data_IF_957889371730
#
_entry.id   IF_957889371730
#
_cell.length_a   1.000
_cell.length_b   1.000
_cell.length_c   1.000
_cell.angle_alpha   90.00
_cell.angle_beta   90.00
_cell.angle_gamma   90.00
#
_symmetry.space_group_name_H-M   'P 1'
#
loop_
_entity.id
_entity.type
_entity.pdbx_description
1 polymer ?
#
# COMPACT_ATOMS: atom_id res chain seq x y z
N UNK A 1 69.54 3.49 25.67
CA UNK A 1 68.40 4.03 25.87
C UNK A 1 67.64 4.25 24.61
N UNK A 2 66.08 3.58 24.82
CA UNK A 2 65.81 3.22 23.79
C UNK A 2 64.48 4.65 23.71
N UNK A 3 64.38 4.81 22.48
CA UNK A 3 63.38 5.97 22.09
C UNK A 3 61.82 5.44 21.26
N UNK A 4 60.78 5.22 22.41
CA UNK A 4 59.18 4.61 21.45
C UNK A 4 59.10 5.47 20.55
N UNK A 5 58.50 4.75 19.87
CA UNK A 5 57.95 5.49 18.18
C UNK A 5 56.81 6.69 18.88
N UNK A 6 56.23 6.96 20.04
CA UNK A 6 55.24 7.91 20.23
C UNK A 6 55.58 9.21 20.79
N UNK A 7 56.97 9.34 21.23
CA UNK A 7 57.97 10.94 21.16
C UNK A 7 58.07 11.48 19.87
N UNK A 8 57.24 12.13 19.27
CA UNK A 8 57.08 12.95 18.16
C UNK A 8 56.47 13.84 18.28
N UNK A 9 56.56 15.42 18.67
CA UNK A 9 55.57 16.99 18.48
C UNK A 9 54.90 16.44 17.15
N UNK A 10 53.75 16.66 17.05
CA UNK A 10 52.40 17.27 16.21
C UNK A 10 51.13 16.63 16.82
N UNK A 11 50.91 17.00 18.03
CA UNK A 11 49.26 17.50 18.79
C UNK A 11 47.99 18.07 17.59
N UNK A 12 47.81 17.48 16.45
CA UNK A 12 46.74 17.71 16.01
C UNK A 12 45.46 16.96 16.51
N UNK A 13 44.97 17.23 17.55
CA UNK A 13 43.83 15.76 17.85
C UNK A 13 43.11 16.26 16.75
N UNK A 14 42.33 14.92 16.14
CA UNK A 14 41.38 15.26 15.39
C UNK A 14 40.01 15.15 16.45
N UNK A 15 39.42 16.29 17.33
CA UNK A 15 38.21 16.30 18.07
C UNK A 15 37.26 15.95 17.03
N UNK A 16 36.59 14.82 16.69
CA UNK A 16 35.34 14.43 17.23
C UNK A 16 34.10 15.34 16.43
N UNK A 17 34.68 15.38 15.14
CA UNK A 17 33.56 16.23 14.02
C UNK A 17 32.52 14.57 13.67
N UNK A 18 31.68 14.76 14.84
CA UNK A 18 30.27 13.88 14.14
C UNK A 18 29.91 14.70 13.03
N UNK A 19 30.17 14.53 12.03
CA UNK A 19 29.24 15.22 10.39
C UNK A 19 27.86 14.82 11.30
N UNK A 20 27.07 16.19 11.20
CA UNK A 20 25.48 16.24 10.57
C UNK A 20 25.14 15.32 9.64
N UNK A 21 24.47 13.82 9.83
CA UNK A 21 24.14 13.21 8.68
C UNK A 21 22.68 13.93 8.19
N UNK A 22 23.35 15.00 7.30
CA UNK A 22 21.86 15.67 6.43
C UNK A 22 21.56 14.49 5.78
N UNK A 23 20.95 13.72 5.96
CA UNK A 23 19.86 13.16 5.26
C UNK A 23 19.81 13.34 3.65
N UNK A 24 21.12 13.23 2.80
CA UNK A 24 20.54 13.50 1.37
C UNK A 24 19.15 13.09 0.55
N UNK A 25 18.17 13.27 0.85
CA UNK A 25 16.98 13.54 0.11
C UNK A 25 17.60 13.78 -1.39
N UNK A 26 18.37 12.75 -2.49
CA UNK A 26 18.38 13.44 -3.43
C UNK A 26 16.89 14.08 -4.34
N UNK A 27 16.84 15.26 -4.76
CA UNK A 27 16.33 15.51 -5.48
C UNK A 27 16.83 15.79 -7.02
N UNK A 28 15.95 15.33 -7.65
CA UNK A 28 16.64 15.09 -9.10
C UNK A 28 16.86 16.78 -9.43
N UNK A 29 17.90 17.00 -9.98
CA UNK A 29 18.45 18.23 -10.10
C UNK A 29 18.57 18.32 -12.64
N UNK A 30 16.91 18.95 -12.25
CA UNK A 30 16.76 19.50 -13.29
C UNK A 30 17.31 20.85 -13.32
N UNK A 31 18.53 21.11 -13.94
CA UNK A 31 19.25 22.39 -14.74
C UNK A 31 18.59 22.65 -16.14
N UNK A 32 17.58 23.56 -16.12
CA UNK A 32 16.88 23.74 -17.29
C UNK A 32 16.38 25.72 -16.72
N UNK A 33 17.43 26.24 -17.00
CA UNK A 33 16.91 28.19 -16.81
C UNK A 33 16.23 28.51 -17.73
N UNK A 34 14.94 27.91 -17.78
CA UNK A 34 13.72 28.63 -18.89
C UNK A 34 12.74 29.62 -17.93
N UNK A 35 12.54 30.82 -17.65
CA UNK A 35 11.52 31.63 -16.70
C UNK A 35 10.58 31.96 -17.63
N UNK A 36 9.92 30.44 -17.76
CA UNK A 36 8.36 30.42 -18.38
C UNK A 36 7.35 30.40 -17.05
N UNK A 37 6.16 31.14 -17.44
CA UNK A 37 5.05 31.52 -16.35
C UNK A 37 4.73 29.52 -15.57
N UNK A 38 4.62 29.39 -14.14
CA UNK A 38 4.31 28.27 -13.67
C UNK A 38 3.20 27.66 -14.42
N UNK A 39 3.47 26.63 -15.21
CA UNK A 39 2.01 25.91 -14.84
C UNK A 39 2.14 24.93 -13.84
N UNK A 40 1.81 25.23 -13.38
CA UNK A 40 1.35 24.10 -12.07
C UNK A 40 0.92 22.69 -12.47
N UNK A 41 2.40 22.17 -12.34
CA UNK A 41 2.30 21.21 -12.91
C UNK A 41 2.05 20.10 -12.66
N UNK A 42 0.71 19.38 -12.56
CA UNK A 42 -0.39 18.24 -12.36
C UNK A 42 0.88 17.36 -11.19
N UNK A 43 -0.09 17.47 -10.09
CA UNK A 43 0.39 16.26 -9.26
C UNK A 43 0.86 15.45 -10.15
N UNK A 44 2.30 14.02 -9.48
CA UNK A 44 2.90 13.14 -10.86
C UNK A 44 1.88 11.95 -10.60
N UNK A 45 1.23 11.49 -11.95
CA UNK A 45 0.20 10.11 -11.88
C UNK A 45 0.87 9.43 -11.06
N UNK A 46 0.08 8.35 -10.47
CA UNK A 46 0.70 6.77 -10.02
C UNK A 46 1.58 6.00 -11.28
N UNK A 47 1.98 5.53 -11.19
CA UNK A 47 3.27 4.00 -11.54
C UNK A 47 2.55 3.34 -12.31
N UNK A 48 1.08 3.01 -11.76
CA UNK A 48 0.11 1.94 -12.30
C UNK A 48 -0.93 3.12 -13.28
N UNK A 49 -1.28 4.26 -13.01
CA UNK A 49 -1.74 4.73 -14.47
C UNK A 49 -0.84 5.14 -15.80
N UNK A 50 0.54 5.27 -15.10
CA UNK A 50 1.35 5.35 -16.56
C UNK A 50 1.66 4.57 -17.26
N UNK A 51 1.85 3.12 -16.50
CA UNK A 51 0.98 1.65 -17.00
C UNK A 51 0.35 1.46 -17.83
N UNK A 52 -0.87 2.00 -17.50
CA UNK A 52 -2.40 1.53 -17.80
C UNK A 52 -2.27 2.54 -19.35
N UNK A 53 -1.67 3.82 -19.54
CA UNK A 53 -2.04 4.57 -20.16
C UNK A 53 -0.78 4.09 -21.80
N UNK A 54 0.26 3.87 -20.79
CA UNK A 54 1.42 3.86 -21.79
C UNK A 54 1.07 2.48 -22.81
N UNK A 55 0.08 1.11 -22.07
CA UNK A 55 -0.30 0.14 -23.12
C UNK A 55 -1.40 0.43 -23.79
N UNK A 56 -2.46 1.19 -23.77
CA UNK A 56 -3.06 1.95 -24.32
C UNK A 56 -2.65 2.35 -25.86
N UNK A 57 -1.65 3.47 -25.06
CA UNK A 57 -1.15 4.25 -26.09
C UNK A 57 -0.57 3.09 -27.43
N UNK A 58 0.41 1.91 -26.87
CA UNK A 58 1.07 1.08 -27.57
C UNK A 58 0.23 0.34 -28.53
N UNK A 59 -1.43 -0.25 -27.47
CA UNK A 59 -2.00 -1.03 -28.22
C UNK A 59 -2.60 -0.30 -29.74
N UNK A 60 -2.49 1.38 -29.47
CA UNK A 60 -3.62 1.93 -30.52
C UNK A 60 -2.38 2.66 -31.57
N UNK A 61 -1.11 2.62 -31.05
CA UNK A 61 -0.12 2.39 -31.98
C UNK A 61 0.34 1.72 -32.58
N UNK A 62 0.32 0.07 -32.30
CA UNK A 62 0.40 -1.00 -32.82
C UNK A 62 -0.49 -1.35 -33.87
N UNK A 63 -0.49 -0.70 -34.92
CA UNK A 63 -1.53 -1.49 -36.15
C UNK A 63 -0.43 -2.58 -37.06
N UNK A 64 0.67 -2.62 -36.70
CA UNK A 64 1.50 -3.55 -37.88
C UNK A 64 2.16 -4.74 -36.89
N UNK A 65 2.27 -5.83 -37.50
CA UNK A 65 3.31 -6.96 -36.83
C UNK A 65 4.46 -6.41 -36.52
N UNK A 66 4.86 -6.09 -35.41
CA UNK A 66 5.91 -5.46 -35.02
C UNK A 66 6.39 -6.42 -34.10
N UNK A 67 7.71 -6.99 -34.35
CA UNK A 67 8.16 -7.95 -33.03
C UNK A 67 9.04 -7.21 -31.83
N UNK A 68 8.48 -8.04 -30.37
CA UNK A 68 9.25 -7.02 -29.31
C UNK A 68 10.83 -6.89 -29.66
N UNK A 69 11.35 -5.62 -29.08
CA UNK A 69 12.57 -5.43 -29.37
C UNK A 69 13.55 -6.21 -28.52
N UNK A 70 13.13 -6.64 -27.39
CA UNK A 70 13.53 -7.68 -25.91
C UNK A 70 13.15 -9.08 -26.86
N UNK A 71 13.16 -9.58 -27.78
CA UNK A 71 12.39 -10.90 -28.16
C UNK A 71 11.66 -11.60 -28.32
N UNK A 72 11.03 -11.01 -26.87
CA UNK A 72 10.15 -11.67 -25.93
C UNK A 72 10.12 -12.84 -25.30
N UNK A 73 9.54 -13.00 -24.25
CA UNK A 73 9.75 -14.21 -23.49
C UNK A 73 9.51 -15.90 -23.76
N UNK A 74 10.15 -16.75 -24.49
CA UNK A 74 10.42 -18.10 -24.74
C UNK A 74 10.71 -18.56 -22.83
N UNK A 75 9.71 -19.00 -22.11
CA UNK A 75 9.98 -19.39 -21.07
C UNK A 75 11.12 -20.40 -20.80
N UNK A 76 11.15 -21.58 -21.70
CA UNK A 76 12.01 -22.49 -21.52
C UNK A 76 12.08 -23.31 -20.05
N UNK A 77 10.59 -23.28 -19.81
CA UNK A 77 10.10 -24.22 -18.42
C UNK A 77 10.34 -23.45 -17.37
N UNK A 78 10.29 -22.34 -17.42
CA UNK A 78 11.01 -21.44 -16.13
C UNK A 78 9.25 -20.84 -15.56
N UNK A 79 9.15 -20.72 -14.29
CA UNK A 79 7.41 -20.30 -14.17
C UNK A 79 7.62 -19.32 -14.01
N UNK A 80 6.31 -18.35 -14.31
CA UNK A 80 5.82 -16.82 -14.77
C UNK A 80 4.53 -16.65 -15.18
N UNK A 81 4.20 -15.95 -14.10
CA UNK A 81 2.53 -15.31 -14.52
C UNK A 81 2.16 -15.37 -15.35
N UNK A 82 0.94 -15.62 -16.10
CA UNK A 82 0.04 -16.16 -17.08
C UNK A 82 -0.14 -14.24 -17.57
N UNK A 83 0.22 -13.60 -18.98
CA UNK A 83 0.02 -12.68 -19.46
C UNK A 83 -1.30 -12.10 -19.06
N UNK A 84 -2.32 -11.20 -18.62
CA UNK A 84 -3.54 -11.11 -18.12
C UNK A 84 -4.18 -10.65 -19.12
N UNK A 85 -3.42 -10.35 -20.28
CA UNK A 85 -4.36 -9.60 -20.92
C UNK A 85 -4.35 -11.11 -22.57
N UNK A 86 -3.83 -11.22 -22.95
CA UNK A 86 -3.90 -12.41 -23.74
C UNK A 86 -2.43 -13.97 -23.42
N UNK A 87 -3.26 -14.41 -22.15
CA UNK A 87 -2.38 -15.85 -21.85
C UNK A 87 -2.13 -16.50 -23.29
N UNK A 88 -2.55 -16.68 -24.17
CA UNK A 88 -2.75 -17.80 -25.21
C UNK A 88 -2.82 -16.94 -26.69
N UNK A 89 -1.37 -17.58 -27.26
CA UNK A 89 -1.60 -17.36 -29.04
C UNK A 89 -2.56 -17.89 -29.76
N UNK A 90 -3.84 -17.25 -30.00
CA UNK A 90 -4.63 -18.13 -31.03
C UNK A 90 -4.47 -18.35 -32.12
N UNK A 91 -3.46 -17.93 -32.94
CA UNK A 91 -2.83 -19.02 -34.20
C UNK A 91 -2.39 -20.15 -33.60
N UNK A 92 -1.46 -20.06 -32.65
CA UNK A 92 -0.32 -21.17 -32.95
C UNK A 92 -0.21 -22.00 -31.04
N UNK A 93 -1.42 -21.51 -30.53
CA UNK A 93 -1.24 -21.80 -29.16
C UNK A 93 -0.15 -21.93 -28.09
N UNK A 94 0.71 -20.82 -28.35
CA UNK A 94 1.65 -20.54 -27.38
C UNK A 94 1.15 -20.46 -26.05
N UNK A 95 1.44 -20.88 -25.45
CA UNK A 95 1.40 -19.81 -23.66
C UNK A 95 2.41 -18.72 -23.57
N UNK A 96 1.26 -17.43 -23.32
CA UNK A 96 2.09 -16.25 -23.03
C UNK A 96 2.43 -16.02 -21.67
N UNK A 97 3.73 -15.62 -20.97
CA UNK A 97 3.70 -15.00 -19.56
C UNK A 97 3.70 -13.33 -19.49
N UNK A 98 3.98 -13.34 -18.41
CA UNK A 98 3.34 -11.29 -18.26
C UNK A 98 4.78 -10.77 -18.86
N UNK A 99 6.07 -11.25 -19.78
CA UNK A 99 7.11 -10.62 -20.13
C UNK A 99 6.14 -10.38 -21.24
N UNK A 100 5.61 -11.00 -21.96
CA UNK A 100 4.97 -11.12 -23.56
C UNK A 100 3.93 -9.94 -23.78
N UNK A 101 3.95 -8.34 -23.85
CA UNK A 101 3.54 -7.63 -23.88
C UNK A 101 2.23 -7.75 -25.39
N UNK A 102 0.91 -7.67 -24.70
CA UNK A 102 -0.04 -7.72 -26.30
C UNK A 102 0.03 -6.83 -27.40
N UNK A 103 0.94 -5.69 -27.52
CA UNK A 103 1.14 -5.18 -28.84
C UNK A 103 2.09 -5.56 -29.72
N UNK A 104 3.05 -6.66 -28.98
CA UNK A 104 4.03 -7.05 -30.26
C UNK A 104 3.30 -8.66 -30.92
N UNK A 105 4.09 -8.99 -31.64
CA UNK A 105 3.94 -10.02 -31.89
C UNK A 105 4.24 -11.80 -31.52
N UNK A 106 3.44 -12.40 -31.67
CA UNK A 106 4.21 -13.47 -30.90
C UNK A 106 5.36 -13.92 -30.97
N UNK A 107 6.54 -14.38 -30.14
CA UNK A 107 7.41 -15.05 -30.19
C UNK A 107 7.86 -16.18 -30.99
N UNK A 108 6.85 -16.58 -30.90
CA UNK A 108 7.16 -18.37 -31.91
C UNK A 108 7.45 -18.00 -33.50
N UNK A 109 8.96 -18.34 -33.57
CA UNK A 109 8.60 -18.23 -35.09
C UNK A 109 8.20 -18.81 -36.58
N UNK A 110 7.36 -19.30 -35.86
CA UNK A 110 6.33 -20.43 -36.91
C UNK A 110 5.01 -19.47 -37.13
N UNK A 111 4.68 -18.88 -36.11
CA UNK A 111 3.60 -17.59 -35.99
C UNK A 111 3.64 -16.04 -36.48
N UNK A 112 4.82 -15.38 -36.29
CA UNK A 112 5.24 -14.33 -36.05
C UNK A 112 3.53 -13.01 -36.36
N UNK A 113 2.52 -13.52 -35.84
CA UNK A 113 1.48 -13.19 -36.43
C UNK A 113 1.24 -12.20 -34.75
N UNK A 114 0.42 -10.71 -35.21
CA UNK A 114 0.22 -10.14 -33.71
C UNK A 114 -1.40 -10.67 -33.02
N UNK A 115 -0.40 -10.92 -31.66
CA UNK A 115 -1.33 -11.35 -31.02
C UNK A 115 -2.78 -10.78 -31.06
N UNK A 116 -3.07 -9.77 -31.37
CA UNK A 116 -4.70 -9.45 -31.33
C UNK A 116 -5.11 -8.88 -32.69
N UNK A 117 -4.00 -9.14 -33.60
CA UNK A 117 -4.71 -9.05 -34.97
C UNK A 117 -5.51 -9.92 -35.69
N UNK A 118 -5.87 -11.30 -35.21
CA UNK A 118 -6.65 -12.02 -35.45
C UNK A 118 -8.23 -12.26 -35.49
N UNK A 119 -8.25 -11.12 -34.19
CA UNK A 119 -9.53 -10.31 -34.08
C UNK A 119 -9.76 -9.16 -33.58
N UNK A 120 -10.09 -8.06 -34.24
CA UNK A 120 -9.98 -6.62 -34.03
C UNK A 120 -10.69 -6.54 -33.05
N UNK A 121 -12.31 -7.17 -32.89
CA UNK A 121 -13.05 -7.01 -31.96
C UNK A 121 -12.38 -7.34 -30.02
N UNK A 122 -11.59 -8.46 -30.51
CA UNK A 122 -10.56 -8.34 -29.08
C UNK A 122 -9.92 -7.53 -28.68
N UNK A 123 -9.24 -7.10 -29.95
CA UNK A 123 -8.50 -5.53 -29.35
C UNK A 123 -9.07 -4.80 -29.33
N UNK A 124 -10.27 -4.48 -29.53
CA UNK A 124 -11.69 -3.38 -28.97
C UNK A 124 -12.02 -3.45 -28.06
N UNK A 125 -12.32 -4.44 -27.49
CA UNK A 125 -12.78 -4.81 -26.12
C UNK A 125 -11.64 -4.94 -25.05
N UNK A 126 -10.04 -4.75 -25.49
CA UNK A 126 -9.25 -4.59 -24.51
C UNK A 126 -8.82 -3.06 -24.36
N UNK A 127 -8.93 -2.66 -25.09
CA UNK A 127 -8.74 -1.55 -25.17
C UNK A 127 -9.64 -0.56 -24.35
N UNK A 128 -11.00 -0.84 -24.32
CA UNK A 128 -12.29 -0.53 -23.40
C UNK A 128 -12.08 -1.13 -22.01
N UNK A 129 -11.60 -2.16 -22.00
CA UNK A 129 -11.34 -2.88 -20.60
C UNK A 129 -10.00 -1.97 -20.15
N UNK A 130 -9.28 -1.43 -20.41
CA UNK A 130 -8.22 -0.78 -20.02
C UNK A 130 -8.50 0.93 -19.96
N UNK A 131 -9.51 1.15 -20.55
CA UNK A 131 -10.37 2.81 -20.23
C UNK A 131 -11.24 2.36 -19.02
N UNK A 132 -11.78 1.75 -19.23
CA UNK A 132 -12.59 1.42 -18.00
C UNK A 132 -11.88 1.05 -16.30
N UNK A 133 -10.59 0.25 -16.75
CA UNK A 133 -9.45 0.15 -15.57
C UNK A 133 -9.07 1.37 -15.24
N UNK A 134 -8.91 2.39 -16.07
CA UNK A 134 -7.98 3.66 -16.15
C UNK A 134 -8.71 4.52 -15.02
N UNK A 135 -10.18 4.67 -15.93
CA UNK A 135 -11.11 5.60 -15.07
C UNK A 135 -10.99 5.36 -13.52
N UNK A 136 -11.71 3.88 -13.38
CA UNK A 136 -11.45 3.46 -12.02
C UNK A 136 -10.37 3.81 -10.77
N UNK A 137 -9.42 3.53 -11.77
CA UNK A 137 -7.95 4.14 -11.20
C UNK A 137 -7.91 5.52 -11.35
N UNK A 138 -8.35 6.11 -11.91
CA UNK A 138 -8.21 7.69 -11.59
C UNK A 138 -8.83 8.44 -10.59
N UNK A 139 -10.20 7.68 -10.34
CA UNK A 139 -11.20 7.89 -9.23
C UNK A 139 -10.79 7.48 -7.91
N UNK A 140 -10.41 6.43 -7.84
CA UNK A 140 -9.60 6.23 -6.74
C UNK A 140 -8.80 6.86 -5.86
N UNK A 141 -7.69 7.51 -7.03
CA UNK A 141 -6.42 7.99 -6.77
C UNK A 141 -7.25 9.65 -6.48
N UNK A 142 -8.48 10.12 -6.68
CA UNK A 142 -9.27 11.31 -6.70
C UNK A 142 -9.69 11.52 -5.53
N UNK A 143 -10.47 10.38 -5.15
CA UNK A 143 -11.07 10.13 -3.51
C UNK A 143 -9.72 9.71 -2.78
N UNK A 144 -9.46 9.51 -3.07
CA UNK A 144 -7.56 9.29 -1.58
C UNK A 144 -7.50 10.72 -1.74
N UNK A 145 -7.01 11.29 -2.50
CA UNK A 145 -6.32 12.87 -2.88
C UNK A 145 -7.30 13.94 -1.91
N UNK A 146 -9.12 13.44 -1.85
CA UNK A 146 -9.26 14.37 -1.16
C UNK A 146 -9.65 14.01 0.43
N UNK A 147 -9.69 12.50 0.33
CA UNK A 147 -9.05 12.37 1.96
C UNK A 147 -8.06 12.73 2.85
N UNK A 148 -7.05 12.74 2.24
CA UNK A 148 -5.40 13.26 2.76
C UNK A 148 -5.75 14.95 2.67
N UNK A 149 -6.34 15.16 1.95
CA UNK A 149 -6.26 17.04 2.06
C UNK A 149 -7.93 17.08 3.54
N UNK A 150 -8.74 16.12 3.64
CA UNK A 150 -9.67 16.11 4.55
C UNK A 150 -9.16 16.38 5.71
N UNK A 151 -8.01 14.92 6.07
CA UNK A 151 -7.49 14.93 7.00
C UNK A 151 -6.36 15.70 7.26
N UNK A 152 -5.68 16.17 6.71
CA UNK A 152 -4.84 17.50 6.88
C UNK A 152 -5.21 18.70 7.38
N UNK A 153 -6.59 19.03 6.51
CA UNK A 153 -7.79 19.86 7.61
C UNK A 153 -8.10 19.66 8.80
N UNK A 154 -7.99 18.68 9.18
CA UNK A 154 -8.54 17.86 9.99
C UNK A 154 -7.49 18.41 11.66
N UNK A 155 -6.30 17.52 10.95
CA UNK A 155 -5.05 17.87 11.73
C UNK A 155 -4.39 19.28 12.51
N UNK A 156 -4.56 20.57 11.15
CA UNK A 156 -4.61 21.84 11.65
C UNK A 156 -5.91 22.63 12.26
N UNK A 157 -6.72 21.78 12.94
CA UNK A 157 -7.36 22.11 13.61
C UNK A 157 -8.84 23.00 12.78
N UNK A 158 -8.57 22.98 11.29
CA UNK A 158 -9.56 23.31 10.84
C UNK A 158 -11.03 23.03 11.46
N UNK A 159 -11.88 23.97 11.69
CA UNK A 159 -13.38 24.00 12.33
C UNK A 159 -13.84 22.99 11.10
N UNK A 160 -15.04 21.98 11.30
CA UNK A 160 -15.86 21.32 10.30
C UNK A 160 -16.77 22.02 9.74
N UNK A 161 -16.29 22.48 8.08
CA UNK A 161 -17.22 23.08 7.67
C UNK A 161 -18.83 22.42 7.06
N UNK A 162 -19.62 22.64 8.24
CA UNK A 162 -20.85 22.09 8.24
C UNK A 162 -21.86 22.61 6.89
N UNK A 163 -22.06 21.61 6.33
CA UNK A 163 -22.82 21.69 4.95
C UNK A 163 -23.97 22.27 4.69
N UNK A 164 -23.95 23.86 4.71
CA UNK A 164 -24.79 24.80 5.17
C UNK A 164 -24.23 26.10 4.80
N UNK A 165 -23.14 26.13 5.49
CA UNK A 165 -22.39 27.97 4.38
C UNK A 165 -21.97 28.18 3.52
N UNK A 166 -22.51 27.97 2.48
CA UNK A 166 -22.45 28.47 1.58
C UNK A 166 -22.86 29.40 0.84
N UNK A 167 -22.99 30.74 1.60
CA UNK A 167 -23.55 31.85 0.95
C UNK A 167 -22.36 33.11 1.26
N UNK A 168 -21.90 33.67 0.63
CA UNK A 168 -20.74 34.83 0.70
C UNK A 168 -19.36 34.33 0.78
N UNK A 169 -18.53 34.65 -0.88
CA UNK A 169 -17.04 34.97 -0.45
C UNK A 169 -17.76 35.48 -1.94
N UNK A 170 -18.00 37.14 -2.46
CA UNK A 170 -17.42 37.81 -3.44
C UNK A 170 -16.45 39.01 -2.70
N UNK A 171 -15.00 38.63 -3.49
CA UNK A 171 -14.35 39.58 -3.27
C UNK A 171 -13.86 39.97 -2.26
N UNK A 172 -12.11 39.77 -2.11
CA UNK A 172 -10.84 40.92 -2.03
C UNK A 172 -10.26 39.76 -1.07
N UNK A 173 -8.85 40.16 -1.68
CA UNK A 173 -7.53 40.01 -0.90
C UNK A 173 -7.00 38.60 -0.13
N UNK A 174 -5.53 38.27 -0.54
CA UNK A 174 -5.21 37.73 0.50
C UNK A 174 -4.33 37.84 1.53
N UNK A 175 -5.12 38.36 2.84
CA UNK A 175 -4.28 38.59 3.63
C UNK A 175 -3.94 37.41 4.74
N UNK A 176 -2.51 36.99 4.34
CA UNK A 176 -1.83 35.83 5.03
C UNK A 176 -1.35 35.53 6.34
N UNK A 177 -2.43 34.76 6.96
CA UNK A 177 -2.47 33.94 8.27
C UNK A 177 -1.83 33.49 8.21
N UNK A 178 -0.73 33.53 8.72
CA UNK A 178 0.41 32.46 9.06
C UNK A 178 0.18 31.67 10.57
N UNK A 179 0.25 30.34 10.54
CA UNK A 179 0.28 29.51 11.41
C UNK A 179 0.79 30.09 13.10
N UNK A 180 0.49 30.27 13.92
CA UNK A 180 1.26 30.64 15.44
C UNK A 180 1.87 29.50 15.78
N UNK A 181 2.94 30.26 15.61
CA UNK A 181 4.18 29.18 16.73
C UNK A 181 3.92 29.98 18.22
N UNK A 182 4.73 28.96 18.93
CA UNK A 182 4.20 29.25 19.99
C UNK A 182 4.72 31.14 20.45
N UNK A 183 4.15 31.62 20.85
CA UNK A 183 4.18 33.25 21.09
C UNK A 183 5.49 33.36 22.26
N UNK A 184 6.58 33.80 21.91
CA UNK A 184 7.55 33.99 22.44
C UNK A 184 7.10 35.62 22.80
N UNK A 185 6.30 36.07 23.69
CA UNK A 185 6.52 37.51 24.20
C UNK A 185 7.76 38.57 23.80
N UNK A 186 7.85 38.71 22.93
CA UNK A 186 8.84 39.97 22.89
C UNK A 186 8.79 41.34 23.50
N UNK A 187 8.33 41.80 24.63
CA UNK A 187 8.46 43.35 24.93
C UNK A 187 9.34 44.48 24.62
N UNK A 188 9.00 44.71 23.67
CA UNK A 188 10.13 46.11 23.61
C UNK A 188 9.87 47.07 24.77
N UNK A 189 10.62 47.46 25.62
CA UNK A 189 10.82 48.58 26.71
C UNK A 189 11.68 49.62 26.40
N UNK A 190 11.00 51.07 25.90
CA UNK A 190 11.92 51.92 25.62
C UNK A 190 12.37 52.56 27.22
N UNK A 191 13.60 52.57 27.69
CA UNK A 191 14.01 53.50 29.09
C UNK A 191 14.02 54.84 28.53
N UNK A 192 12.62 55.54 29.24
CA UNK A 192 12.89 57.14 28.98
C UNK A 192 14.06 57.85 29.45
N UNK A 193 15.42 57.71 29.90
CA UNK A 193 16.33 57.95 30.72
C UNK A 193 17.33 57.87 29.68
N UNK A 194 18.02 56.57 28.92
CA UNK A 194 18.90 56.62 28.13
C UNK A 194 18.31 56.36 26.55
N UNK A 195 16.82 56.48 26.32
CA UNK A 195 16.64 56.47 24.82
C UNK A 195 16.99 54.93 24.22
N UNK A 196 16.86 53.81 24.93
CA UNK A 196 17.86 52.80 24.77
C UNK A 196 16.74 51.86 24.68
N UNK A 197 16.07 50.85 23.60
CA UNK A 197 15.45 50.09 22.92
C UNK A 197 16.08 48.83 24.40
N UNK A 198 15.16 48.19 25.09
CA UNK A 198 15.60 47.04 25.68
C UNK A 198 14.56 45.77 25.58
N UNK A 199 14.86 44.36 24.58
CA UNK A 199 13.99 43.22 24.60
C UNK A 199 14.30 42.48 25.60
N UNK A 200 12.80 42.59 26.27
CA UNK A 200 12.89 41.90 27.17
C UNK A 200 12.08 40.13 26.89
N UNK A 201 12.98 39.37 26.56
CA UNK A 201 12.28 37.93 26.28
C UNK A 201 11.83 37.35 27.45
N UNK A 202 10.30 37.13 27.74
CA UNK A 202 9.75 36.33 28.71
C UNK A 202 9.81 34.60 28.12
N UNK A 203 10.54 34.03 28.89
CA UNK A 203 10.17 32.65 27.99
C UNK A 203 9.43 31.92 29.14
N UNK A 204 7.74 31.99 29.05
CA UNK A 204 6.99 30.70 29.93
C UNK A 204 7.76 29.56 30.18
N UNK A 205 8.67 28.65 30.59
CA UNK A 205 8.90 27.69 30.88
C UNK A 205 7.75 26.63 31.13
N UNK A 206 6.77 26.34 30.87
CA UNK A 206 5.51 25.31 31.29
C UNK A 206 6.41 23.95 32.02
N UNK A 207 5.85 23.80 33.15
CA UNK A 207 6.72 22.78 33.95
C UNK A 207 6.15 21.41 33.09
N UNK A 208 6.57 20.74 32.50
CA UNK A 208 6.42 19.62 32.63
C UNK A 208 5.40 18.53 33.39
N UNK A 209 4.25 18.33 33.68
CA UNK A 209 3.65 17.24 34.71
C UNK A 209 4.16 15.63 34.79
N UNK A 210 5.22 15.49 35.83
CA UNK A 210 5.25 13.49 36.16
C UNK A 210 3.70 13.00 35.57
N UNK A 211 4.00 11.80 34.98
CA UNK A 211 2.75 11.20 35.00
C UNK A 211 3.22 10.17 36.05
N UNK A 212 2.23 10.34 37.58
CA UNK A 212 2.48 9.06 38.15
C UNK A 212 2.23 8.02 37.79
N UNK A 213 3.07 6.84 38.64
CA UNK A 213 3.43 5.86 37.88
C UNK A 213 2.24 4.69 39.28
N UNK A 214 1.17 4.61 39.09
CA UNK A 214 0.29 3.47 40.01
C UNK A 214 0.37 1.97 39.41
N UNK A 215 0.61 1.07 39.64
CA UNK A 215 0.45 0.15 39.13
C UNK A 215 -1.56 -0.63 39.77
N UNK A 216 -1.44 -1.86 38.96
CA UNK A 216 -2.35 -2.81 39.00
C UNK A 216 -3.82 -2.76 38.18
N UNK A 217 -4.24 -2.75 37.21
CA UNK A 217 -5.26 -4.06 37.12
C UNK A 217 -4.14 -5.31 35.39
N UNK A 218 -3.80 -6.51 36.45
CA UNK A 218 -3.97 -7.11 34.31
C UNK A 218 -5.35 -7.14 34.01
N UNK A 219 -5.45 -7.43 32.82
CA UNK A 219 -5.99 -7.64 31.95
C UNK A 219 -5.69 -7.26 30.60
N UNK A 220 -4.62 -8.28 30.00
CA UNK A 220 -3.91 -8.03 28.65
C UNK A 220 -4.72 -9.36 27.91
N UNK A 221 -5.43 -9.39 27.52
CA UNK A 221 -5.75 -9.79 26.40
C UNK A 221 -5.15 -9.51 25.30
N UNK A 222 -3.80 -10.78 25.75
CA UNK A 222 -3.07 -11.08 25.14
C UNK A 222 -3.97 -11.86 23.96
N UNK A 223 -3.74 -12.03 22.99
CA UNK A 223 -4.63 -12.75 21.80
C UNK A 223 -3.35 -13.11 21.23
N UNK A 224 -3.58 -14.59 22.25
CA UNK A 224 -2.56 -16.04 21.87
C UNK A 224 -2.94 -16.38 20.39
N UNK A 225 -1.54 -15.94 19.72
CA UNK A 225 -1.49 -16.43 18.28
C UNK A 225 -1.54 -17.64 18.42
N UNK A 226 -2.51 -18.53 18.31
CA UNK A 226 -2.65 -20.50 18.67
C UNK A 226 -1.71 -20.56 17.55
N UNK A 227 -0.42 -21.03 17.96
CA UNK A 227 0.29 -21.96 17.14
C UNK A 227 0.23 -22.63 16.49
N UNK A 228 -0.38 -22.94 15.44
CA UNK A 228 -0.82 -24.58 14.45
C UNK A 228 0.17 -25.18 15.10
N UNK A 229 -0.13 -26.39 15.52
CA UNK A 229 1.08 -27.37 16.24
C UNK A 229 1.14 -27.82 14.96
N UNK A 230 2.89 -27.89 14.14
CA UNK A 230 3.36 -28.88 13.94
C UNK A 230 3.12 -30.05 13.19
N UNK A 231 3.03 -29.66 11.78
CA UNK A 231 1.96 -31.03 11.27
C UNK A 231 2.54 -32.25 11.81
N UNK A 232 2.07 -33.60 11.96
CA UNK A 232 2.41 -34.53 12.53
C UNK A 232 3.35 -35.06 11.82
N UNK A 233 4.61 -35.47 11.85
CA UNK A 233 5.76 -36.14 11.07
C UNK A 233 5.23 -37.33 10.74
N UNK A 234 3.89 -38.02 10.99
CA UNK A 234 3.99 -39.14 10.08
C UNK A 234 2.54 -38.93 9.21
N UNK A 235 2.93 -38.86 7.55
CA UNK A 235 1.60 -38.76 6.96
C UNK A 235 1.50 -40.36 7.02
N UNK A 236 0.00 -40.01 7.18
CA UNK A 236 -0.36 -41.79 7.37
C UNK A 236 -1.04 -42.18 5.51
N UNK A 237 -0.50 -42.01 4.47
CA UNK A 237 -0.28 -42.20 3.47
C UNK A 237 0.42 -42.89 2.77
N UNK A 238 0.19 -44.40 2.28
CA UNK A 238 0.83 -45.43 1.92
C UNK A 238 2.17 -46.37 3.01
N UNK A 239 1.21 -47.05 3.98
CA UNK A 239 1.91 -48.45 4.58
C UNK A 239 1.50 -49.58 3.75
N UNK A 240 1.29 -49.80 2.29
CA UNK A 240 0.99 -50.48 1.28
C UNK A 240 2.23 -50.48 0.39
N UNK A 241 3.06 -51.32 0.16
CA UNK A 241 3.68 -52.47 -1.12
C UNK A 241 3.18 -51.46 -2.49
N UNK A 242 3.49 -50.76 -3.26
CA UNK A 242 2.91 -50.59 -4.48
C UNK A 242 3.13 -52.11 -5.29
N UNK A 243 1.94 -52.16 -6.31
CA UNK A 243 1.14 -52.75 -6.69
C UNK A 243 2.16 -52.75 -8.21
N UNK A 244 2.95 -54.14 -8.24
CA UNK A 244 3.77 -53.76 -9.91
C UNK A 244 2.71 -53.85 -11.22
N UNK A 245 1.87 -54.48 -10.56
CA UNK A 245 0.44 -54.27 -11.90
C UNK A 245 -0.18 -53.21 -12.19
N UNK A 246 0.41 -51.99 -11.37
CA UNK A 246 -0.63 -50.78 -11.54
C UNK A 246 0.19 -49.33 -10.43
N UNK A 247 1.65 -49.44 -11.50
CA UNK A 247 2.28 -48.48 -10.47
C UNK A 247 1.75 -47.13 -10.17
N UNK A 248 0.60 -46.02 -11.47
CA UNK A 248 0.07 -44.98 -11.06
C UNK A 248 -1.33 -45.58 -10.24
N UNK A 249 -1.49 -46.67 -9.53
CA UNK A 249 -2.78 -46.60 -8.60
C UNK A 249 -2.46 -45.52 -7.29
N UNK A 250 -3.74 -44.85 -7.38
CA UNK A 250 -3.95 -43.44 -6.47
C UNK A 250 -4.02 -44.42 -5.01
N UNK A 251 -3.43 -44.43 -4.35
CA UNK A 251 -3.83 -44.68 -3.39
C UNK A 251 -5.06 -44.02 -1.90
N UNK A 252 -5.52 -43.23 -2.61
CA UNK A 252 -6.75 -42.41 -1.65
C UNK A 252 -7.79 -43.04 -2.46
N UNK A 253 -8.20 -44.18 -1.82
CA UNK A 253 -9.47 -44.85 -1.50
C UNK A 253 -10.35 -44.56 -0.65
N UNK A 254 -10.45 -43.00 0.05
CA UNK A 254 -11.11 -42.23 0.40
C UNK A 254 -11.63 -41.03 -0.58
N UNK A 255 -13.07 -41.11 -1.12
CA UNK A 255 -13.20 -39.71 -2.09
C UNK A 255 -12.88 -38.61 -1.16
N UNK A 256 -11.82 -37.72 -1.53
CA UNK A 256 -11.40 -36.57 -1.82
C UNK A 256 -12.09 -35.89 -2.22
N UNK A 257 -13.39 -35.19 -1.97
CA UNK A 257 -14.19 -34.36 -2.66
C UNK A 257 -13.35 -33.03 -2.15
N UNK A 258 -13.18 -32.17 -3.49
CA UNK A 258 -12.83 -30.50 -3.05
C UNK A 258 -13.60 -30.18 -2.77
N UNK A 259 -13.24 -29.39 -1.89
CA UNK A 259 -14.34 -28.50 -0.80
C UNK A 259 -13.76 -26.99 -1.42
N UNK A 260 -14.51 -26.65 -2.39
CA UNK A 260 -14.13 -24.65 -2.47
C UNK A 260 -14.51 -24.48 -1.30
N UNK A 261 -12.47 -23.42 -0.77
CA UNK A 261 -13.14 -22.42 0.72
C UNK A 261 -13.94 -21.55 0.70
N UNK A 262 -14.95 -21.46 -0.43
CA UNK A 262 -16.29 -20.47 -0.35
C UNK A 262 -17.17 -21.16 0.86
N UNK A 263 -17.36 -22.74 0.67
CA UNK A 263 -18.33 -23.93 1.05
C UNK A 263 -17.96 -24.15 2.65
N UNK A 264 -16.66 -23.81 3.38
CA UNK A 264 -16.90 -23.90 4.70
C UNK A 264 -16.79 -22.65 5.31
N UNK A 265 -16.44 -21.57 4.91
CA UNK A 265 -17.11 -19.89 5.06
C UNK A 265 -18.68 -20.42 5.38
N UNK A 266 -19.78 -20.74 4.64
CA UNK A 266 -20.95 -20.73 4.50
C UNK A 266 -21.02 -21.94 6.22
N UNK A 267 -20.92 -22.97 6.00
CA UNK A 267 -20.71 -24.05 7.00
C UNK A 267 -20.52 -23.99 8.39
N UNK A 268 -19.72 -22.84 8.81
CA UNK A 268 -19.13 -22.65 10.18
C UNK A 268 -20.26 -21.28 10.00
N UNK A 269 -20.60 -20.42 9.18
CA UNK A 269 -22.01 -19.78 9.69
C UNK A 269 -23.09 -19.86 10.21
N UNK A 270 -23.25 -20.54 9.52
CA UNK A 270 -24.76 -21.63 9.54
C UNK A 270 -24.53 -22.63 11.08
N UNK A 271 -23.42 -23.13 11.60
CA UNK A 271 -23.63 -23.81 12.29
C UNK A 271 -23.45 -22.63 13.82
N UNK A 272 -22.53 -21.76 14.14
CA UNK A 272 -23.05 -20.77 14.76
C UNK A 272 -23.68 -19.70 15.13
N UNK A 273 -24.92 -20.12 14.03
CA UNK A 273 -26.40 -19.89 14.26
C UNK A 273 -26.75 -20.78 15.11
N UNK A 274 -27.21 -22.13 14.73
CA UNK A 274 -27.82 -22.85 15.36
C UNK A 274 -27.57 -23.01 17.08
N UNK A 275 -26.08 -22.85 17.39
CA UNK A 275 -25.49 -22.83 18.73
C UNK A 275 -26.13 -21.63 19.71
N UNK A 276 -26.12 -20.06 19.02
CA UNK A 276 -26.35 -19.06 19.27
C UNK A 276 -28.39 -19.33 20.13
N UNK A 277 -29.20 -20.21 18.77
CA UNK A 277 -30.59 -20.13 19.22
C UNK A 277 -30.53 -21.86 20.23
N UNK A 278 -29.87 -22.25 20.08
CA UNK A 278 -29.88 -23.53 21.65
C UNK A 278 -29.61 -22.32 22.85
N UNK A 279 -28.62 -22.30 23.03
CA UNK A 279 -28.85 -21.37 24.47
C UNK A 279 -29.18 -20.25 24.53
N UNK A 280 -29.78 -19.80 23.86
CA UNK A 280 -31.05 -18.65 24.42
C UNK A 280 -32.39 -19.67 24.67
N UNK A 281 -32.89 -20.70 24.84
CA UNK A 281 -34.10 -21.71 25.33
C UNK A 281 -34.07 -21.75 27.01
N UNK A 282 -32.69 -21.96 27.40
CA UNK A 282 -32.63 -22.21 28.62
C UNK A 282 -32.67 -20.98 29.57
N UNK A 283 -33.04 -20.01 29.48
CA UNK A 283 -33.02 -18.79 30.58
C UNK A 283 -34.71 -18.27 30.25
N UNK A 284 -35.72 -19.00 30.24
CA UNK A 284 -37.34 -18.26 30.02
C UNK A 284 -37.89 -19.15 30.75
N UNK A 285 -37.30 -20.64 31.58
CA UNK A 285 -38.78 -21.51 31.80
C UNK A 285 -37.83 -21.37 33.73
N UNK A 286 -38.08 -20.85 34.42
CA UNK A 286 -37.82 -20.51 35.28
C UNK A 286 -38.32 -20.06 36.41
N UNK A 287 -39.35 -20.28 36.68
CA UNK A 287 -40.24 -19.04 37.78
C UNK A 287 -41.84 -19.16 37.48
N UNK A 288 -41.74 -20.16 38.73
CA UNK A 288 -43.27 -19.96 39.48
C UNK A 288 -43.42 -21.27 40.55
N UNK A 289 -42.99 -21.26 41.57
CA UNK A 289 -43.39 -22.03 42.67
C UNK A 289 -43.93 -21.76 43.80
N UNK A 290 -45.62 -21.28 43.96
CA UNK A 290 -46.02 -20.50 44.70
C UNK A 290 -46.49 -21.57 46.07
N UNK A 291 -46.26 -20.77 47.40
CA UNK A 291 -46.31 -21.20 48.97
C UNK A 291 -47.65 -21.16 48.96
N UNK A 292 -48.78 -22.45 49.63
CA UNK A 292 -49.65 -22.39 49.87
C UNK A 292 -50.11 -23.50 50.91
N UNK A 293 -50.20 -22.95 51.82
CA UNK A 293 -50.64 -23.53 53.12
C UNK A 293 -50.24 -25.41 53.67
#
# INVERSE_FOLDING_TARGET
MYKTAWTGSASSLPSDRIKPSYSNTSTPRNQGKGKGKGRETPPPKSKQVREIESLLNALRASNAPIRDPKGGCFCQAREHALSPYTPICRSCGLILCILNSPQYCCPSRTCLSSLLSYSPHAKESLLHQLESRLSETLAKEAAERERVIEEAKRETGAFPSLPGSSLSSASGSPASTRPSTPQQHKVLSLNSKTKRVIVTTTTTTMKPSRPNNEKENEGDLEEEVLRVPPPPSQVTFAKGKPDPSRPWKNYRDGSVKYVSAAKEKAKKKEERKQNKKAKGKERADGGNEVQGS
#
